data_IF_075517443848
#
_entry.id   IF_075517443848
#
_cell.length_a   1.000
_cell.length_b   1.000
_cell.length_c   1.000
_cell.angle_alpha   90.00
_cell.angle_beta   90.00
_cell.angle_gamma   90.00
#
_symmetry.space_group_name_H-M   'P 1'
#
loop_
_entity.id
_entity.type
_entity.pdbx_description
1 polymer ?
#
# COMPACT_ATOMS: atom_id res chain seq x y z
N UNK A 1 -7.04 32.60 14.39
CA UNK A 1 -7.58 31.47 15.23
C UNK A 1 -7.42 30.07 14.01
N UNK A 2 -6.40 29.30 14.26
CA UNK A 2 -6.18 28.21 12.98
C UNK A 2 -8.09 27.17 14.39
N UNK A 3 -8.57 26.58 13.37
CA UNK A 3 -9.53 25.91 14.07
C UNK A 3 -8.48 24.36 14.44
N UNK A 4 -8.79 23.93 15.58
CA UNK A 4 -8.02 22.48 16.10
C UNK A 4 -8.25 21.38 15.05
N UNK A 5 -6.76 20.82 14.52
CA UNK A 5 -6.89 20.16 13.46
C UNK A 5 -7.78 18.72 13.95
N UNK A 6 -9.11 18.51 13.61
CA UNK A 6 -9.92 17.36 13.75
C UNK A 6 -9.44 15.76 14.39
N UNK A 7 -9.52 16.07 15.27
CA UNK A 7 -8.61 14.37 16.03
C UNK A 7 -7.44 13.77 15.14
N UNK A 8 -6.57 13.72 15.48
CA UNK A 8 -5.51 13.42 14.46
C UNK A 8 -5.56 11.82 13.71
N UNK A 9 -6.26 11.18 15.04
CA UNK A 9 -6.30 10.11 14.05
C UNK A 9 -7.19 9.64 13.36
N UNK A 10 -8.59 10.44 13.24
CA UNK A 10 -9.02 10.68 11.99
C UNK A 10 -8.29 10.71 10.63
N UNK A 11 -7.77 11.67 10.19
CA UNK A 11 -6.88 11.89 9.61
C UNK A 11 -6.05 10.58 8.84
N UNK A 12 -5.76 10.14 9.81
CA UNK A 12 -4.92 8.88 9.53
C UNK A 12 -5.98 7.77 8.94
N UNK A 13 -7.18 7.18 9.25
CA UNK A 13 -8.33 6.91 8.87
C UNK A 13 -8.58 7.31 7.26
N UNK A 14 -8.38 8.48 7.05
CA UNK A 14 -9.63 9.00 5.98
C UNK A 14 -8.10 9.77 4.72
N UNK A 15 -6.97 9.85 5.13
CA UNK A 15 -5.98 10.11 3.85
C UNK A 15 -4.66 9.68 4.25
N UNK A 16 -3.88 9.25 5.00
CA UNK A 16 -2.92 8.51 5.32
C UNK A 16 -2.75 6.60 4.53
N UNK A 17 -3.71 6.26 5.72
CA UNK A 17 -3.67 5.05 5.40
C UNK A 17 -4.46 4.93 4.00
N UNK A 18 -5.12 5.20 3.24
CA UNK A 18 -5.81 5.79 2.19
C UNK A 18 -4.88 5.54 0.96
N UNK A 19 -4.38 7.27 0.80
CA UNK A 19 -3.30 7.07 0.33
C UNK A 19 -2.14 6.48 0.14
N UNK A 20 -1.59 5.45 1.30
CA UNK A 20 -0.85 4.21 1.17
C UNK A 20 -1.61 2.93 0.31
N UNK A 21 -2.63 3.16 0.55
CA UNK A 21 -3.40 1.69 -0.12
C UNK A 21 -3.47 2.00 -1.84
N UNK A 22 -4.10 3.08 -2.19
CA UNK A 22 -3.73 3.61 -3.10
C UNK A 22 -2.70 3.65 -4.24
N UNK A 23 -1.79 3.88 -3.51
CA UNK A 23 -0.67 3.51 -4.23
C UNK A 23 -0.31 1.89 -4.04
N UNK A 24 -0.50 1.62 -3.39
CA UNK A 24 -0.36 -0.07 -3.65
C UNK A 24 -1.01 -0.79 -4.45
N UNK A 25 -2.23 -0.08 -4.54
CA UNK A 25 -3.00 -1.08 -5.31
C UNK A 25 -2.96 -0.74 -6.70
N UNK A 26 -2.38 0.44 -7.13
CA UNK A 26 -2.53 1.49 -8.63
C UNK A 26 -1.92 0.42 -9.52
N UNK A 27 -2.71 0.14 -10.93
CA UNK A 27 -2.31 -0.68 -11.75
C UNK A 27 -2.06 -2.20 -11.47
N UNK A 28 -3.43 -2.45 -10.37
CA UNK A 28 -3.50 -3.90 -9.90
C UNK A 28 -5.01 -4.12 -10.40
N UNK A 29 -4.71 -5.95 -10.59
CA UNK A 29 -6.34 -6.56 -10.86
C UNK A 29 -7.21 -5.86 -9.40
N UNK A 30 -6.81 -6.33 -8.53
CA UNK A 30 -7.50 -6.06 -7.08
C UNK A 30 -8.10 -4.24 -7.18
N UNK A 31 -7.22 -3.37 -7.46
CA UNK A 31 -7.96 -1.79 -8.11
C UNK A 31 -9.04 -1.64 -8.85
N UNK A 32 -9.01 -2.72 -10.04
CA UNK A 32 -10.01 -3.02 -11.12
C UNK A 32 -11.78 -3.21 -10.59
N UNK A 33 -11.33 -4.75 -9.97
CA UNK A 33 -12.20 -5.40 -8.88
C UNK A 33 -13.12 -4.38 -7.84
N UNK A 34 -11.96 -3.51 -7.44
CA UNK A 34 -13.14 -3.11 -6.32
C UNK A 34 -13.63 -1.58 -6.66
N UNK A 35 -13.23 -1.38 -7.82
CA UNK A 35 -13.70 -0.25 -8.90
C UNK A 35 -15.05 -0.30 -9.59
N UNK A 36 -14.77 -1.83 -10.49
CA UNK A 36 -16.16 -2.37 -10.72
C UNK A 36 -17.24 -2.93 -9.63
N UNK A 37 -16.95 -2.90 -8.25
CA UNK A 37 -17.40 -3.70 -7.05
C UNK A 37 -18.57 -1.89 -7.05
N UNK A 38 -17.95 -1.11 -6.99
CA UNK A 38 -18.20 0.07 -6.31
C UNK A 38 -19.37 1.15 -7.48
N UNK A 39 -19.12 1.05 -8.75
CA UNK A 39 -19.35 1.91 -9.53
C UNK A 39 -20.14 0.66 -11.14
N UNK A 40 -19.78 0.04 -10.94
CA UNK A 40 -20.27 -0.78 -12.22
C UNK A 40 -19.61 -1.40 -13.13
N UNK A 41 -19.25 -2.85 -13.79
CA UNK A 41 -18.39 -3.41 -14.56
C UNK A 41 -18.51 -2.95 -16.20
N UNK A 42 -19.69 -2.32 -16.18
CA UNK A 42 -19.90 -1.72 -17.68
C UNK A 42 -19.25 -0.49 -17.72
N UNK A 43 -18.44 0.61 -16.53
CA UNK A 43 -18.19 1.42 -16.24
C UNK A 43 -16.83 1.78 -16.24
N UNK A 44 -15.95 0.41 -15.95
CA UNK A 44 -14.66 -0.10 -16.11
C UNK A 44 -14.40 -1.28 -16.61
N UNK A 45 -13.40 -0.11 -17.88
CA UNK A 45 -12.99 -1.92 -18.67
C UNK A 45 -11.93 -2.19 -18.51
N UNK A 46 -10.38 -1.50 -17.79
CA UNK A 46 -9.35 -1.97 -16.97
C UNK A 46 -8.34 -1.01 -16.46
N UNK A 47 -7.43 -1.89 -15.55
CA UNK A 47 -6.42 -1.25 -15.59
C UNK A 47 -5.36 -1.11 -15.93
N UNK A 48 -4.90 -0.34 -17.27
CA UNK A 48 -4.03 -0.19 -17.47
C UNK A 48 -3.72 1.47 -18.35
N UNK A 49 -2.60 1.57 -18.10
CA UNK A 49 -2.64 3.21 -19.50
C UNK A 49 -2.83 2.51 -20.95
N UNK A 50 -3.76 1.87 -21.14
CA UNK A 50 -3.69 2.18 -22.51
C UNK A 50 -4.09 3.46 -23.67
N UNK A 51 -3.08 4.27 -23.30
CA UNK A 51 -2.96 5.50 -24.10
C UNK A 51 -2.03 4.71 -25.39
N UNK A 52 -2.56 5.09 -26.02
CA UNK A 52 -2.25 4.93 -27.41
C UNK A 52 -0.45 5.08 -27.80
N UNK A 53 -0.18 3.75 -28.14
CA UNK A 53 1.42 4.39 -28.20
C UNK A 53 1.31 4.91 -29.88
N UNK A 54 1.73 6.26 -30.23
CA UNK A 54 1.53 6.59 -31.61
C UNK A 54 3.13 6.75 -32.36
N UNK A 55 3.88 7.04 -31.00
CA UNK A 55 5.79 7.48 -31.20
C UNK A 55 6.13 6.76 -30.34
N UNK A 56 7.75 6.58 -30.78
CA UNK A 56 8.63 6.02 -29.80
C UNK A 56 8.91 6.83 -28.43
N UNK A 57 8.43 7.93 -28.46
CA UNK A 57 8.52 9.22 -27.46
C UNK A 57 7.73 8.90 -26.32
N UNK A 58 6.22 8.15 -26.89
CA UNK A 58 5.34 8.05 -25.99
C UNK A 58 5.44 6.37 -25.09
N UNK A 59 6.60 5.40 -26.22
CA UNK A 59 6.99 4.49 -25.40
C UNK A 59 7.91 4.59 -23.95
N UNK A 60 8.81 6.07 -24.26
CA UNK A 60 9.37 5.94 -22.72
C UNK A 60 8.82 7.19 -21.78
N UNK A 61 7.83 7.95 -22.25
CA UNK A 61 7.13 8.23 -21.32
C UNK A 61 6.63 7.17 -20.34
N UNK A 62 5.48 6.59 -21.36
CA UNK A 62 4.89 5.09 -20.05
C UNK A 62 5.29 4.21 -19.55
N UNK A 63 6.74 3.88 -20.03
CA UNK A 63 7.96 3.30 -18.98
C UNK A 63 8.30 4.27 -17.79
N UNK A 64 8.38 5.73 -18.01
CA UNK A 64 8.68 6.22 -16.79
C UNK A 64 7.66 6.36 -15.66
N UNK A 65 6.19 6.42 -16.28
CA UNK A 65 4.90 6.18 -15.59
C UNK A 65 4.91 4.89 -14.43
N UNK A 66 4.78 3.64 -15.71
CA UNK A 66 5.23 2.32 -15.06
C UNK A 66 6.18 2.20 -14.04
N UNK A 67 7.33 2.95 -14.41
CA UNK A 67 8.48 2.74 -13.13
C UNK A 67 8.02 3.57 -12.16
N UNK A 68 7.53 4.70 -11.92
CA UNK A 68 7.15 5.21 -11.01
C UNK A 68 6.34 4.87 -10.21
N UNK A 69 4.88 4.37 -10.70
CA UNK A 69 3.85 3.57 -9.89
C UNK A 69 4.74 2.24 -9.55
N UNK A 70 5.88 1.48 -9.69
CA UNK A 70 6.64 0.63 -9.61
C UNK A 70 7.15 1.18 -7.84
N UNK A 71 7.85 1.98 -8.36
CA UNK A 71 8.21 2.50 -7.02
C UNK A 71 7.73 3.18 -6.20
N UNK A 72 6.36 3.68 -6.11
CA UNK A 72 5.15 4.02 -5.35
C UNK A 72 4.82 2.56 -4.69
N UNK A 73 4.34 2.49 -5.44
CA UNK A 73 3.59 0.20 -5.12
C UNK A 73 4.89 -0.37 -3.76
N UNK A 74 6.02 -0.68 -4.38
CA UNK A 74 7.16 -1.23 -3.40
C UNK A 74 6.91 0.01 -1.86
N UNK A 75 7.38 1.08 -2.02
CA UNK A 75 7.52 1.99 -1.40
C UNK A 75 6.31 1.87 -0.18
N UNK A 76 4.60 2.27 -0.58
CA UNK A 76 3.81 2.46 0.01
C UNK A 76 3.43 0.52 0.78
N UNK A 77 4.20 -0.30 0.25
CA UNK A 77 3.58 -1.73 0.70
C UNK A 77 4.50 -1.59 2.17
N UNK A 78 5.89 -1.56 1.57
CA UNK A 78 6.65 -1.71 2.61
C UNK A 78 6.44 -0.99 3.55
N UNK A 79 6.27 0.00 3.84
CA UNK A 79 5.71 1.12 4.97
C UNK A 79 4.18 0.62 5.23
N UNK A 80 2.97 0.29 4.35
CA UNK A 80 2.17 -0.51 5.06
C UNK A 80 2.73 -1.76 6.44
N UNK A 81 3.29 -3.04 5.37
CA UNK A 81 3.97 -3.76 6.58
C UNK A 81 4.50 -3.21 8.04
N UNK A 82 5.34 -2.17 7.62
CA UNK A 82 5.83 -1.58 8.76
C UNK A 82 5.00 -0.66 9.81
N UNK A 83 3.93 -0.42 9.20
CA UNK A 83 3.08 0.06 10.01
C UNK A 83 1.83 -0.72 10.69
N UNK A 84 1.85 -1.63 10.08
CA UNK A 84 1.47 -3.03 10.73
C UNK A 84 2.51 -3.67 12.15
N UNK A 85 3.62 -3.39 11.85
CA UNK A 85 4.70 -3.77 13.03
C UNK A 85 5.28 -5.10 12.59
N UNK A 86 5.71 -5.38 11.35
CA UNK A 86 6.04 -6.45 10.55
C UNK A 86 7.22 -6.06 9.52
N UNK A 87 8.53 -6.44 10.00
CA UNK A 87 10.33 -6.40 9.67
C UNK A 87 10.51 -7.75 9.16
N UNK A 88 12.11 -7.66 8.64
CA UNK A 88 12.44 -8.85 8.51
C UNK A 88 13.74 -8.69 9.50
N UNK A 89 14.48 -9.69 10.22
CA UNK A 89 15.84 -9.68 11.05
C UNK A 89 17.10 -9.85 9.66
N UNK A 90 17.90 -10.14 10.86
CA UNK A 90 19.29 -10.15 9.49
C UNK A 90 19.25 -11.66 9.36
N UNK A 91 18.32 -12.63 9.59
CA UNK A 91 18.00 -13.79 9.39
C UNK A 91 16.90 -14.33 8.18
N UNK A 92 16.41 -13.03 7.91
CA UNK A 92 14.85 -13.24 7.06
C UNK A 92 13.58 -13.71 7.64
N UNK A 93 13.77 -13.66 9.47
CA UNK A 93 12.60 -13.73 9.80
C UNK A 93 11.34 -12.46 10.15
N UNK A 94 10.56 -12.99 10.63
CA UNK A 94 9.36 -11.83 11.07
C UNK A 94 10.14 -11.48 12.41
N UNK A 95 10.07 -9.96 11.74
CA UNK A 95 10.50 -9.33 13.35
C UNK A 95 9.70 -7.89 13.41
N UNK A 96 10.15 -7.07 14.54
CA UNK A 96 9.64 -5.65 14.91
C UNK A 96 10.23 -4.68 14.18
N UNK A 97 10.16 -4.27 13.38
CA UNK A 97 10.72 -2.53 12.86
C UNK A 97 10.89 -2.15 14.10
N UNK A 98 11.71 -1.25 13.97
CA UNK A 98 12.62 -0.30 15.38
C UNK A 98 11.66 0.99 15.20
N UNK A 99 11.02 1.88 16.70
CA UNK A 99 10.29 2.36 16.42
C UNK A 99 11.26 3.53 17.32
N UNK A 100 10.75 4.70 16.43
CA UNK A 100 11.37 5.94 16.87
C UNK A 100 9.80 6.95 17.31
N UNK A 101 9.84 7.72 17.82
CA UNK A 101 9.20 8.41 18.94
C UNK A 101 7.60 8.68 17.80
N UNK A 102 8.06 9.22 16.87
CA UNK A 102 7.57 9.90 15.90
C UNK A 102 6.66 8.87 14.78
N UNK A 103 7.00 7.84 14.85
CA UNK A 103 6.49 6.41 13.76
C UNK A 103 5.50 6.29 14.23
N UNK A 104 4.22 5.92 13.45
CA UNK A 104 3.03 5.78 13.35
C UNK A 104 2.54 4.33 13.28
N UNK A 105 2.33 3.57 14.39
CA UNK A 105 1.56 1.77 13.65
C UNK A 105 0.37 1.68 14.36
N UNK A 106 0.44 0.55 13.66
CA UNK A 106 -1.91 0.37 14.02
C UNK A 106 -1.90 0.23 15.45
N UNK A 107 -0.67 -0.40 16.32
CA UNK A 107 -1.00 -0.05 17.80
C UNK A 107 -1.65 1.26 18.28
N UNK A 108 -0.84 2.07 17.74
CA UNK A 108 -1.07 3.94 17.91
C UNK A 108 -2.68 4.40 17.96
N UNK A 109 -3.19 3.23 16.44
CA UNK A 109 -4.96 3.68 16.42
C UNK A 109 -5.57 2.60 17.29
N UNK A 110 -5.45 2.18 18.21
CA UNK A 110 -5.78 0.86 19.46
C UNK A 110 -6.49 -0.10 18.90
N UNK A 111 -5.23 -0.75 17.78
CA UNK A 111 -5.86 -1.96 17.02
C UNK A 111 -4.41 -2.76 17.13
N UNK A 112 -4.49 -4.26 17.21
CA UNK A 112 -3.55 -5.29 17.35
C UNK A 112 -2.87 -5.26 16.30
N UNK A 113 -0.92 -4.92 17.02
CA UNK A 113 -0.12 -5.21 15.99
C UNK A 113 0.07 -6.47 15.23
N UNK A 114 0.13 -7.09 13.78
CA UNK A 114 0.16 -7.97 13.01
C UNK A 114 0.73 -9.50 13.44
N UNK A 115 0.71 -10.47 13.88
CA UNK A 115 1.16 -11.96 14.52
C UNK A 115 2.65 -12.22 13.70
N UNK A 116 3.51 -12.43 14.56
CA UNK A 116 4.97 -12.56 14.06
C UNK A 116 4.73 -14.18 13.48
N UNK A 117 3.85 -14.91 14.03
CA UNK A 117 3.66 -16.52 13.79
C UNK A 117 2.92 -16.60 12.76
N UNK A 118 3.55 -17.69 11.96
CA UNK A 118 2.82 -18.30 10.94
C UNK A 118 3.33 -17.80 9.23
N UNK A 119 2.45 -18.29 8.24
CA UNK A 119 3.00 -17.92 7.03
C UNK A 119 2.77 -17.15 6.53
N UNK A 120 1.96 -16.25 6.70
CA UNK A 120 1.62 -14.97 6.30
C UNK A 120 2.53 -13.38 6.94
N UNK A 121 3.00 -14.10 8.21
CA UNK A 121 4.13 -13.29 8.65
C UNK A 121 5.34 -13.59 8.12
N UNK A 122 5.66 -14.43 7.88
CA UNK A 122 6.87 -14.86 7.13
C UNK A 122 7.06 -14.32 5.87
N UNK A 123 5.73 -14.29 4.89
CA UNK A 123 5.38 -13.67 4.00
C UNK A 123 5.33 -12.16 3.83
N UNK A 124 4.75 -11.08 4.35
CA UNK A 124 5.50 -10.25 4.70
C UNK A 124 6.70 -9.68 5.07
N UNK A 125 7.47 -10.77 5.82
CA UNK A 125 8.72 -10.04 6.41
C UNK A 125 9.77 -10.20 4.87
N UNK A 126 9.50 -11.37 4.06
CA UNK A 126 10.05 -11.13 2.88
C UNK A 126 10.09 -10.34 1.75
N UNK A 127 8.75 -9.92 1.87
CA UNK A 127 8.46 -8.84 0.68
C UNK A 127 8.49 -7.53 1.78
N UNK A 128 8.58 -6.93 3.02
CA UNK A 128 9.16 -5.89 3.54
C UNK A 128 10.73 -5.74 2.93
N UNK A 129 11.52 -6.98 2.99
CA UNK A 129 13.11 -6.92 3.04
C UNK A 129 13.26 -6.59 1.61
N UNK A 130 12.35 -7.41 0.46
CA UNK A 130 12.41 -7.10 -0.88
C UNK A 130 12.23 -5.96 -1.54
N UNK A 131 11.13 -5.18 -0.95
CA UNK A 131 11.12 -3.89 -1.77
C UNK A 131 12.35 -2.66 -0.69
N UNK A 132 12.26 -3.23 0.54
CA UNK A 132 13.56 -2.33 0.65
C UNK A 132 15.07 -2.72 -0.06
N UNK A 133 15.15 -3.67 -0.11
CA UNK A 133 16.69 -3.49 -1.35
C UNK A 133 15.89 -3.38 -2.41
N UNK A 134 14.96 -3.06 -3.58
CA UNK A 134 14.49 -2.74 -4.60
C UNK A 134 14.48 -1.57 -5.10
N UNK A 135 14.46 -1.07 -4.35
CA UNK A 135 14.10 0.74 -4.05
C UNK A 135 15.54 1.69 -3.90
N UNK A 136 16.68 0.71 -3.06
CA UNK A 136 18.33 1.71 -2.71
C UNK A 136 19.26 0.93 -3.46
N UNK A 137 19.66 0.35 -5.09
CA UNK A 137 20.10 0.32 -5.65
C UNK A 137 20.18 -1.05 -6.68
N UNK A 138 20.83 -1.05 -7.46
CA UNK A 138 21.12 -1.78 -8.98
C UNK A 138 21.09 -3.37 -8.88
N UNK A 139 19.89 -3.97 -8.60
CA UNK A 139 19.72 -5.52 -7.71
C UNK A 139 20.24 -6.68 -8.66
N UNK A 140 21.63 -5.79 -9.42
CA UNK A 140 22.09 -7.38 -10.32
C UNK A 140 23.10 -7.90 -9.22
N UNK A 141 23.17 -9.16 -8.71
CA UNK A 141 24.13 -9.72 -8.45
C UNK A 141 24.00 -10.16 -6.76
N UNK A 142 23.20 -9.45 -5.87
CA UNK A 142 22.81 -9.50 -4.34
C UNK A 142 22.37 -10.26 -3.48
N UNK A 143 21.80 -11.37 -4.32
CA UNK A 143 20.72 -12.59 -3.53
C UNK A 143 19.59 -12.35 -3.11
N UNK A 144 19.45 -10.99 -3.56
CA UNK A 144 18.03 -10.67 -2.58
C UNK A 144 16.47 -11.97 -3.34
N UNK A 145 15.47 -11.41 -2.03
CA UNK A 145 14.17 -11.78 -2.53
C UNK A 145 13.48 -11.02 -4.05
N UNK A 146 13.63 -11.79 -5.41
CA UNK A 146 12.90 -10.75 -6.00
C UNK A 146 11.27 -10.59 -5.48
N UNK A 147 11.23 -8.97 -5.96
CA UNK A 147 10.03 -8.69 -5.54
C UNK A 147 9.13 -9.25 -6.59
N UNK A 148 8.62 -10.39 -6.53
CA UNK A 148 7.06 -10.60 -8.00
C UNK A 148 6.08 -9.87 -7.72
N UNK A 149 5.62 -9.19 -8.74
CA UNK A 149 4.30 -8.54 -8.40
C UNK A 149 2.85 -9.53 -8.10
N UNK A 150 2.42 -10.94 -8.29
CA UNK A 150 1.96 -11.64 -8.16
C UNK A 150 2.08 -11.74 -6.05
N UNK A 151 3.72 -12.20 -5.74
CA UNK A 151 3.87 -12.06 -4.28
C UNK A 151 3.46 -10.66 -4.19
N UNK A 152 3.23 -9.43 -4.43
CA UNK A 152 3.52 -8.52 -4.13
C UNK A 152 1.92 -7.98 -3.77
N UNK A 153 1.27 -8.37 -4.62
CA UNK A 153 -0.22 -8.53 -4.61
C UNK A 153 -0.85 -8.84 -3.36
N UNK A 154 -0.25 -10.25 -3.35
CA UNK A 154 -1.10 -11.52 -2.25
C UNK A 154 -1.23 -10.84 -0.71
N UNK A 155 0.74 -10.39 -0.66
CA UNK A 155 0.63 -9.28 0.61
C UNK A 155 0.24 -8.17 0.63
N UNK A 156 -0.14 -7.01 -0.22
CA UNK A 156 -1.51 -6.42 0.04
C UNK A 156 -2.58 -7.14 0.50
N UNK A 157 -3.42 -7.75 -0.29
CA UNK A 157 -4.41 -8.66 0.11
C UNK A 157 -4.61 -9.08 1.86
N UNK A 158 -3.05 -9.58 2.34
CA UNK A 158 -3.44 -9.87 3.79
C UNK A 158 -3.16 -8.29 4.86
N UNK A 159 -2.83 -7.34 3.83
CA UNK A 159 -2.08 -5.58 4.83
C UNK A 159 -3.67 -5.82 4.80
N UNK A 160 -4.43 -5.38 3.94
CA UNK A 160 -5.84 -4.39 3.12
C UNK A 160 -6.68 -6.00 4.32
N UNK A 161 -6.68 -7.07 4.24
CA UNK A 161 -7.98 -7.26 4.94
C UNK A 161 -7.41 -7.66 6.24
N UNK A 162 -6.32 -7.21 6.86
CA UNK A 162 -6.11 -6.61 8.25
C UNK A 162 -6.43 -5.79 8.76
N UNK A 163 -6.29 -4.78 8.12
CA UNK A 163 -6.57 -3.41 8.27
C UNK A 163 -7.97 -3.49 8.23
N UNK A 164 -8.67 -3.78 7.29
CA UNK A 164 -10.14 -3.82 7.32
C UNK A 164 -10.46 -4.64 8.42
N UNK A 165 -10.16 -5.96 9.09
CA UNK A 165 -11.09 -6.29 10.31
C UNK A 165 -10.60 -5.97 11.51
N UNK A 166 -9.33 -5.48 11.96
CA UNK A 166 -8.35 -4.49 12.91
C UNK A 166 -8.73 -3.49 12.89
N UNK A 167 -9.26 -1.88 12.28
CA UNK A 167 -9.09 -1.22 12.47
C UNK A 167 -10.52 -0.51 11.42
N UNK A 168 -10.99 -1.11 10.81
CA UNK A 168 -11.90 -0.50 9.91
C UNK A 168 -13.40 -0.85 10.36
N UNK A 169 -13.60 -1.72 10.65
CA UNK A 169 -14.95 -2.41 10.30
C UNK A 169 -15.21 -2.67 11.85
N UNK A 170 -14.54 -2.57 13.09
CA UNK A 170 -14.91 -2.21 14.51
C UNK A 170 -15.23 -0.65 14.64
N UNK A 171 -15.21 0.10 13.95
CA UNK A 171 -15.33 1.78 13.51
C UNK A 171 -16.60 1.64 12.46
N UNK A 172 -16.87 0.51 12.12
CA UNK A 172 -18.31 0.97 11.45
C UNK A 172 -17.94 1.26 9.61
N UNK A 173 -16.52 1.09 9.84
CA UNK A 173 -15.84 1.91 8.17
C UNK A 173 -15.45 0.73 7.41
N UNK A 174 -15.19 0.78 5.67
CA UNK A 174 -14.35 -0.04 5.08
C UNK A 174 -13.30 0.40 4.73
N UNK A 175 -12.09 0.07 4.67
CA UNK A 175 -10.89 0.04 4.27
C UNK A 175 -10.62 0.76 2.71
N UNK A 176 -11.98 0.16 1.67
CA UNK A 176 -11.71 0.09 0.36
C UNK A 176 -12.80 0.98 -0.13
N UNK A 177 -13.75 1.62 0.53
CA UNK A 177 -14.88 2.43 0.73
C UNK A 177 -14.24 3.55 0.92
N UNK A 178 -12.92 4.02 1.76
CA UNK A 178 -12.49 4.79 2.51
C UNK A 178 -11.23 5.53 1.32
N UNK A 179 -10.40 4.66 0.56
CA UNK A 179 -9.66 4.25 0.20
C UNK A 179 -10.23 4.82 -1.71
N UNK A 180 -11.22 4.85 -1.70
CA UNK A 180 -11.33 5.15 -3.33
C UNK A 180 -12.52 6.02 -3.53
N UNK A 181 -12.69 6.51 -2.28
CA UNK A 181 -13.27 8.05 -2.00
C UNK A 181 -12.91 9.15 -2.31
N UNK A 182 -12.69 10.04 -3.12
CA UNK A 182 -12.34 11.07 -3.92
C UNK A 182 -12.52 11.96 -2.24
N UNK A 183 -11.30 12.28 -1.46
CA UNK A 183 -11.17 13.09 -0.91
C UNK A 183 -11.55 14.65 -1.52
N UNK A 184 -12.78 15.44 -1.92
CA UNK A 184 -12.45 16.47 -2.40
C UNK A 184 -11.13 17.61 -1.74
N UNK A 185 -9.97 17.30 -2.14
CA UNK A 185 -9.65 18.93 -1.52
C UNK A 185 -10.43 19.49 -1.45
N UNK A 186 -10.58 20.43 -0.70
CA UNK A 186 -11.32 21.73 -0.65
C UNK A 186 -11.27 22.29 -2.02
N UNK A 187 -12.64 22.61 -2.55
CA UNK A 187 -12.88 23.62 -3.05
C UNK A 187 -12.91 24.76 -2.27
N UNK A 188 -12.05 25.49 -2.11
CA UNK A 188 -12.22 26.64 -1.36
C UNK A 188 -12.53 27.69 -2.32
N UNK A 189 -14.01 28.22 -1.95
CA UNK A 189 -14.40 29.23 -3.13
C UNK A 189 -13.57 30.14 -3.48
#
# INVERSE_FOLDING_TARGET
MTTPNPDPYLDWYMQHIPHRVRAAIAGTEMLVRKLQERFGKDKVRTAGYEARVALPADSVALLCIDNAVWEGRLTATRWLIDFLGISSDKNGSPSRPAQKPHDWRIDKLDAPLFPLAGVEAQKLADIWLGCTKATSHPTRGSGHPPVDPNELNAAIAIITEYLDKQLYAPKGRNIFADTLQQHPHALVP
#
